data_IF_444064726958
#
_entry.id   IF_444064726958
#
_cell.length_a   1.000
_cell.length_b   1.000
_cell.length_c   1.000
_cell.angle_alpha   90.00
_cell.angle_beta   90.00
_cell.angle_gamma   90.00
#
_symmetry.space_group_name_H-M   'P 1'
#
loop_
_entity.id
_entity.type
_entity.pdbx_description
1 polymer ?
#
# COMPACT_ATOMS: atom_id res chain seq x y z
N UNK A 1 -7.56 -6.94 -18.41
CA UNK A 1 -8.13 -6.00 -17.22
C UNK A 1 -8.21 -4.90 -17.18
N UNK A 2 -7.92 -3.79 -16.67
CA UNK A 2 -7.12 -2.77 -16.61
C UNK A 2 -6.86 -2.45 -15.20
N UNK A 3 -5.95 -2.24 -14.75
CA UNK A 3 -5.25 -1.65 -13.84
C UNK A 3 -6.54 -0.62 -12.94
N UNK A 4 -6.34 -0.18 -12.31
CA UNK A 4 -6.85 0.38 -11.07
C UNK A 4 -6.11 1.68 -10.09
N UNK A 5 -5.66 1.68 -10.88
CA UNK A 5 -4.69 3.18 -10.53
C UNK A 5 -5.63 4.04 -9.91
N UNK A 6 -5.60 5.18 -9.31
CA UNK A 6 -6.40 6.11 -9.11
C UNK A 6 -5.46 7.20 -8.29
N UNK A 7 -5.73 8.74 -8.32
CA UNK A 7 -5.09 9.95 -7.59
C UNK A 7 -5.70 10.50 -6.61
N UNK A 8 -5.58 10.85 -5.58
CA UNK A 8 -6.82 11.66 -4.65
C UNK A 8 -5.87 12.60 -4.29
N UNK A 9 -6.69 13.57 -3.97
CA UNK A 9 -6.25 14.77 -3.11
C UNK A 9 -6.56 14.64 -1.67
N UNK A 10 -5.51 14.48 -0.60
CA UNK A 10 -6.56 14.74 0.54
C UNK A 10 -6.67 15.88 1.61
N UNK A 11 -7.11 15.71 2.43
CA UNK A 11 -7.11 16.90 3.17
C UNK A 11 -6.29 18.10 3.28
N UNK A 12 -5.15 17.45 3.10
CA UNK A 12 -3.86 18.63 3.22
C UNK A 12 -3.30 18.75 1.87
N UNK A 13 -4.62 18.68 0.51
CA UNK A 13 -3.70 18.91 -0.44
C UNK A 13 -2.38 18.28 -1.18
N UNK A 14 -2.57 16.99 -0.79
CA UNK A 14 -1.65 15.98 -1.11
C UNK A 14 -2.08 15.10 -1.67
N UNK A 15 -1.37 14.84 -2.76
CA UNK A 15 -1.46 14.05 -4.02
C UNK A 15 -1.42 12.18 -3.64
N UNK A 16 -2.05 11.50 -3.35
CA UNK A 16 -2.10 10.29 -2.97
C UNK A 16 -2.25 9.16 -4.16
N UNK A 17 -1.32 8.26 -4.38
CA UNK A 17 -2.17 7.11 -5.66
C UNK A 17 -2.41 5.86 -4.75
N UNK A 18 -3.40 5.54 -5.26
CA UNK A 18 -3.92 4.31 -4.79
C UNK A 18 -4.22 3.08 -6.17
N UNK A 19 -3.93 2.00 -5.65
CA UNK A 19 -3.81 1.24 -6.87
C UNK A 19 -4.25 0.05 -6.13
N UNK A 20 -5.40 -1.00 -7.49
CA UNK A 20 -5.71 -2.26 -6.55
C UNK A 20 -4.13 -3.04 -6.94
N UNK A 21 -4.11 -3.84 -6.36
CA UNK A 21 -2.24 -4.68 -6.52
C UNK A 21 -2.75 -6.36 -6.31
N UNK A 22 -2.09 -7.38 -6.59
CA UNK A 22 -2.02 -8.88 -6.24
C UNK A 22 -0.60 -8.51 -4.88
N UNK A 23 -1.39 -9.21 -4.30
CA UNK A 23 -0.55 -9.58 -2.84
C UNK A 23 -0.61 -11.21 -2.54
N UNK A 24 1.39 -11.31 -2.45
CA UNK A 24 1.27 -12.27 -1.74
C UNK A 24 1.22 -12.10 -0.14
N UNK A 25 0.44 -13.25 0.25
CA UNK A 25 0.28 -13.17 2.37
C UNK A 25 0.07 -14.16 2.50
N UNK A 26 0.84 -14.32 3.93
CA UNK A 26 0.89 -15.82 4.60
C UNK A 26 -0.47 -15.72 5.57
N UNK A 27 -1.84 -16.46 5.36
CA UNK A 27 -2.69 -16.45 6.27
C UNK A 27 -2.16 -18.09 7.38
N UNK A 28 -1.48 -17.44 8.20
CA UNK A 28 -1.49 -18.33 9.09
C UNK A 28 -2.92 -18.63 10.31
N UNK A 29 -2.71 -19.44 10.46
CA UNK A 29 -4.24 -19.39 11.82
C UNK A 29 -4.01 -19.37 13.08
N UNK A 30 -2.55 -18.81 13.29
CA UNK A 30 -2.59 -18.19 14.46
C UNK A 30 -1.79 -16.51 14.74
N UNK A 31 -2.25 -16.37 13.51
CA UNK A 31 -2.31 -14.40 13.32
C UNK A 31 -3.32 -14.35 13.01
N UNK A 32 -3.83 -13.19 13.49
CA UNK A 32 -5.55 -12.65 13.28
C UNK A 32 -5.60 -12.40 11.91
N UNK A 33 -4.73 -11.45 11.54
CA UNK A 33 -4.33 -10.65 10.10
C UNK A 33 -3.41 -11.65 9.29
N UNK A 34 -3.77 -11.58 7.49
CA UNK A 34 -3.04 -11.72 6.62
C UNK A 34 -1.52 -11.41 6.99
N UNK A 35 -1.14 -11.74 6.45
CA UNK A 35 0.39 -11.12 6.42
C UNK A 35 0.97 -10.98 5.02
N UNK A 36 0.92 -9.39 4.55
CA UNK A 36 1.75 -9.56 3.35
C UNK A 36 3.56 -9.73 3.18
N UNK A 37 4.02 -10.05 2.12
CA UNK A 37 5.25 -10.25 1.92
C UNK A 37 6.09 -10.11 0.67
N UNK A 38 4.70 -9.85 -0.31
CA UNK A 38 5.18 -9.11 -1.71
C UNK A 38 4.10 -8.47 -2.01
N UNK A 39 3.91 -7.64 -3.58
CA UNK A 39 2.81 -7.17 -3.59
C UNK A 39 3.18 -6.38 -5.39
N UNK A 40 2.48 -6.71 -6.53
CA UNK A 40 2.88 -6.58 -7.75
C UNK A 40 1.93 -5.04 -8.01
N UNK A 41 3.22 -3.85 -8.11
CA UNK A 41 2.47 -2.90 -9.05
C UNK A 41 2.67 -2.35 -10.68
N UNK A 42 1.61 -1.38 -10.69
CA UNK A 42 2.21 -1.49 -12.24
C UNK A 42 2.72 0.22 -12.71
N UNK A 43 3.91 0.31 -13.12
CA UNK A 43 4.61 1.24 -12.89
C UNK A 43 5.51 1.84 -14.41
N UNK A 44 5.29 2.77 -14.78
CA UNK A 44 5.94 3.97 -15.97
C UNK A 44 5.82 2.56 -17.06
N UNK A 45 4.56 1.82 -17.46
CA UNK A 45 3.90 0.67 -18.51
C UNK A 45 4.77 -0.92 -18.18
N UNK A 46 5.11 -0.85 -16.69
CA UNK A 46 5.91 -2.15 -16.07
C UNK A 46 4.95 -2.95 -15.10
N UNK A 47 5.17 -4.04 -14.80
CA UNK A 47 4.69 -4.35 -13.76
C UNK A 47 5.78 -4.75 -12.72
N UNK A 48 5.65 -4.59 -11.34
CA UNK A 48 7.18 -4.55 -11.04
C UNK A 48 6.62 -5.41 -9.47
N UNK A 49 7.66 -6.27 -9.06
CA UNK A 49 7.17 -6.91 -7.75
C UNK A 49 7.89 -5.97 -6.41
N UNK A 50 7.45 -5.93 -5.53
CA UNK A 50 7.93 -5.41 -4.39
C UNK A 50 7.88 -5.90 -2.77
N UNK A 51 9.19 -6.35 -2.49
CA UNK A 51 8.52 -7.06 -1.46
C UNK A 51 8.90 -6.15 0.13
N UNK A 52 7.97 -6.91 0.84
CA UNK A 52 7.31 -6.00 2.14
C UNK A 52 8.82 -6.06 2.84
N UNK A 53 9.45 -5.40 3.46
CA UNK A 53 10.34 -5.70 4.04
C UNK A 53 10.12 -5.06 5.78
N UNK A 54 9.55 -4.38 5.70
CA UNK A 54 9.21 -4.11 6.90
C UNK A 54 7.53 -3.68 7.17
N UNK A 55 6.94 -4.49 8.31
CA UNK A 55 5.52 -3.75 8.62
C UNK A 55 5.83 -2.93 9.80
N UNK A 56 5.28 -1.67 9.92
CA UNK A 56 5.59 -0.56 11.17
C UNK A 56 4.31 -0.67 11.92
N UNK A 57 3.41 -0.87 11.08
CA UNK A 57 1.79 -0.62 12.11
C UNK A 57 0.66 -1.22 11.17
N UNK A 58 -0.16 -1.94 12.14
CA UNK A 58 -1.56 -2.98 11.81
C UNK A 58 -2.49 -2.05 12.34
N UNK A 59 -3.46 -1.79 11.71
CA UNK A 59 -4.57 -1.13 11.82
C UNK A 59 -5.66 -2.20 11.22
N UNK A 60 -6.84 -1.77 12.29
CA UNK A 60 -8.24 -2.47 11.88
C UNK A 60 -8.92 -1.31 11.91
N UNK A 61 -10.16 -0.97 10.79
CA UNK A 61 -10.81 -0.26 10.78
C UNK A 61 -11.61 -0.36 10.11
N UNK A 62 -12.84 -0.25 10.18
CA UNK A 62 -14.26 -0.37 9.60
C UNK A 62 -14.75 1.12 8.88
N UNK A 63 -15.05 0.78 7.28
CA UNK A 63 -15.39 1.86 6.52
C UNK A 63 -16.26 1.62 5.57
N UNK A 64 -17.11 1.96 5.59
CA UNK A 64 -18.74 1.89 5.01
C UNK A 64 -19.00 0.45 4.90
N UNK A 65 -19.32 0.49 6.22
CA UNK A 65 -19.71 -0.99 6.65
C UNK A 65 -18.34 -2.42 6.02
N UNK A 66 -17.32 -2.01 5.45
CA UNK A 66 -16.23 -3.00 5.67
C UNK A 66 -15.38 -3.20 6.51
N UNK A 67 -14.94 -4.12 6.79
CA UNK A 67 -13.90 -4.24 7.86
C UNK A 67 -12.18 -4.39 6.79
N UNK A 68 -11.35 -3.40 6.83
CA UNK A 68 -10.14 -2.83 6.43
C UNK A 68 -9.58 -3.03 7.56
N UNK A 69 -7.51 -3.80 7.02
CA UNK A 69 -6.65 -3.72 7.57
C UNK A 69 -6.14 -2.99 7.22
N UNK A 70 -5.14 -2.02 7.56
CA UNK A 70 -3.93 -0.80 6.77
C UNK A 70 -2.55 -1.63 7.52
N UNK A 71 -1.60 -1.76 7.01
CA UNK A 71 -0.52 -1.69 6.60
C UNK A 71 0.04 -1.19 6.62
N UNK A 72 0.82 -0.60 7.51
CA UNK A 72 1.84 0.66 7.30
C UNK A 72 3.43 0.19 6.59
N UNK A 73 4.09 -0.16 5.76
CA UNK A 73 4.82 -0.58 5.37
C UNK A 73 5.88 0.41 4.69
N UNK A 74 7.29 -0.13 4.66
CA UNK A 74 8.31 0.20 4.36
C UNK A 74 8.94 -0.33 3.12
N UNK A 75 9.51 -0.45 2.36
CA UNK A 75 10.64 -1.00 1.35
C UNK A 75 11.65 -0.32 0.88
N UNK A 76 12.79 -0.71 0.56
CA UNK A 76 13.77 -0.54 0.05
C UNK A 76 13.72 -0.25 -1.70
N UNK A 77 13.60 0.90 -2.27
CA UNK A 77 13.43 0.64 -3.84
C UNK A 77 14.70 0.31 -4.69
N UNK A 78 15.12 0.03 -5.71
CA UNK A 78 15.91 -0.65 -6.49
C UNK A 78 17.17 0.71 -6.54
N UNK A 79 17.10 1.56 -5.82
CA UNK A 79 17.92 2.66 -5.82
C UNK A 79 18.77 2.83 -4.74
N UNK A 80 17.97 2.07 -3.56
CA UNK A 80 18.67 1.93 -2.19
C UNK A 80 17.44 2.56 -1.29
N UNK A 81 16.33 3.77 -2.22
CA UNK A 81 16.01 5.00 -1.16
C UNK A 81 14.54 3.80 -0.55
N UNK A 82 14.45 4.20 0.74
CA UNK A 82 13.17 3.87 1.29
C UNK A 82 11.78 4.33 1.43
N UNK A 83 11.06 3.49 0.79
CA UNK A 83 9.80 4.05 0.71
C UNK A 83 8.15 4.12 1.88
N UNK A 84 7.90 4.53 1.91
CA UNK A 84 6.50 4.33 2.72
C UNK A 84 5.66 3.92 1.97
N UNK A 85 4.52 3.32 2.90
CA UNK A 85 3.32 3.13 1.85
C UNK A 85 2.64 2.46 2.67
N UNK A 86 1.01 2.47 2.32
CA UNK A 86 -0.18 1.36 3.15
C UNK A 86 -0.25 -0.04 2.12
N UNK A 87 -0.49 -1.04 2.51
CA UNK A 87 -1.43 -2.17 2.18
C UNK A 87 -3.19 -2.09 2.83
N UNK A 88 -4.03 -2.10 2.18
CA UNK A 88 -4.90 -2.13 2.80
C UNK A 88 -5.99 -3.53 2.16
N UNK A 89 -6.17 -4.36 3.02
CA UNK A 89 -6.63 -5.63 2.82
C UNK A 89 -8.46 -5.24 3.17
N UNK A 90 -9.39 -5.24 2.21
CA UNK A 90 -10.59 -5.11 2.47
C UNK A 90 -11.40 -6.80 2.94
N UNK A 91 -11.54 -6.97 3.64
CA UNK A 91 -11.80 -8.37 3.88
C UNK A 91 -12.93 -8.75 3.28
N UNK A 92 -14.57 -7.86 3.07
CA UNK A 92 -15.21 -8.26 2.16
C UNK A 92 -15.05 -8.11 0.67
N UNK A 93 -14.32 -7.77 0.56
CA UNK A 93 -14.21 -7.98 -1.09
C UNK A 93 -12.85 -8.79 -1.39
N UNK A 94 -12.43 -9.25 -0.81
CA UNK A 94 -10.75 -10.56 -0.77
C UNK A 94 -10.14 -9.59 -2.02
N UNK A 95 -9.36 -8.16 -1.42
CA UNK A 95 -9.08 -7.19 -1.91
C UNK A 95 -8.25 -6.28 -1.41
N UNK A 96 -6.79 -6.16 -2.18
CA UNK A 96 -6.09 -5.30 -1.72
C UNK A 96 -5.36 -3.86 -2.68
N UNK A 97 -5.46 -3.23 -1.96
CA UNK A 97 -4.96 -1.87 -2.15
C UNK A 97 -3.85 -1.35 -2.02
N UNK A 98 -2.81 -0.82 -2.60
CA UNK A 98 -1.90 -0.52 -2.03
C UNK A 98 -1.81 1.65 -2.23
N UNK A 99 -1.53 2.28 -0.91
CA UNK A 99 -1.58 3.43 -1.43
C UNK A 99 -0.03 4.35 -1.03
N UNK A 100 0.12 5.10 -1.89
CA UNK A 100 1.49 5.77 -1.15
C UNK A 100 1.34 7.43 -1.71
N UNK A 101 1.88 8.21 -1.23
CA UNK A 101 2.32 9.64 -1.44
C UNK A 101 2.68 10.03 -3.13
N UNK A 102 2.16 10.82 -3.79
CA UNK A 102 2.53 10.86 -4.94
C UNK A 102 4.23 11.47 -5.17
N UNK A 103 4.90 10.68 -5.99
CA UNK A 103 6.63 10.81 -6.04
C UNK A 103 7.02 12.10 -6.21
N UNK A 104 7.68 13.08 -5.64
CA UNK A 104 7.82 14.49 -6.15
C UNK A 104 7.30 15.04 -5.01
N UNK A 105 6.31 14.94 -4.48
CA UNK A 105 5.60 15.90 -3.67
C UNK A 105 6.18 16.45 -2.13
N UNK A 106 6.32 14.41 -1.67
CA UNK A 106 6.88 14.29 -0.62
C UNK A 106 8.15 14.60 -0.27
N UNK A 107 8.69 14.91 -0.75
CA UNK A 107 9.91 15.49 -0.17
C UNK A 107 10.32 16.42 0.06
N UNK A 108 9.35 17.52 -0.29
CA UNK A 108 9.51 18.74 0.26
C UNK A 108 9.60 19.01 1.47
N UNK A 109 8.85 18.03 1.91
CA UNK A 109 8.51 18.27 3.12
C UNK A 109 9.30 18.38 4.20
N UNK A 110 10.19 17.80 3.92
CA UNK A 110 10.09 17.62 4.77
C UNK A 110 11.09 18.55 5.39
N UNK A 111 11.23 18.32 5.27
CA UNK A 111 12.53 19.36 5.70
C UNK A 111 12.29 20.01 6.99
N UNK A 112 11.64 19.71 6.81
CA UNK A 112 11.90 20.39 7.48
C UNK A 112 11.65 19.91 8.39
#
# INVERSE_FOLDING_TARGET
MKERLAWYIDSRRMMIMVQTVDVVAIFDRMIREPKPVRFKIYDSGHWKSVNVERILNIEWMRLDGKVQIVYSCESRSCNGQMINYKLKYIHQDIRWEMEMDSPGRTIKRKSS
#
